data_IF_691333633759
#
_entry.id   IF_691333633759
#
_cell.length_a   1.000
_cell.length_b   1.000
_cell.length_c   1.000
_cell.angle_alpha   90.00
_cell.angle_beta   90.00
_cell.angle_gamma   90.00
#
_symmetry.space_group_name_H-M   'P 1'
#
loop_
_entity.id
_entity.type
_entity.pdbx_description
1 polymer ?
#
# COMPACT_ATOMS: atom_id res chain seq x y z
N UNK A 1 -46.95 11.04 12.38
CA UNK A 1 -46.02 11.43 11.76
C UNK A 1 -44.56 10.83 12.48
N UNK A 2 -44.34 9.20 11.95
CA UNK A 2 -43.71 8.63 12.41
C UNK A 2 -43.22 8.27 11.26
N UNK A 3 -41.09 8.17 11.76
CA UNK A 3 -39.68 7.88 10.71
C UNK A 3 -39.88 6.89 10.34
N UNK A 4 -39.52 6.29 9.40
CA UNK A 4 -39.53 5.16 8.78
C UNK A 4 -37.96 4.64 9.55
N UNK A 5 -37.25 4.48 10.44
CA UNK A 5 -35.72 3.86 9.98
C UNK A 5 -35.70 2.52 9.08
N UNK A 6 -35.46 2.59 8.22
CA UNK A 6 -34.96 1.71 7.52
C UNK A 6 -33.19 1.39 7.78
N UNK A 7 -34.18 -0.37 8.09
CA UNK A 7 -32.82 -1.13 8.65
C UNK A 7 -31.96 -1.53 7.61
N UNK A 8 -30.57 -0.66 8.05
CA UNK A 8 -29.47 -1.07 6.77
C UNK A 8 -29.70 -2.94 6.72
N UNK A 9 -29.31 -3.11 5.87
CA UNK A 9 -28.79 -4.81 5.74
C UNK A 9 -27.38 -5.42 6.32
N UNK A 10 -27.37 -6.33 7.10
CA UNK A 10 -26.04 -6.47 7.71
C UNK A 10 -25.16 -7.45 6.77
N UNK A 11 -24.99 -6.87 5.48
CA UNK A 11 -24.04 -7.71 4.46
C UNK A 11 -22.76 -6.61 4.40
N UNK A 12 -22.80 -5.69 4.95
CA UNK A 12 -21.74 -4.68 4.27
C UNK A 12 -20.71 -4.88 5.05
N UNK A 13 -20.25 -6.15 6.24
CA UNK A 13 -19.00 -6.45 6.79
C UNK A 13 -18.24 -7.52 6.12
N UNK A 14 -18.45 -7.84 5.00
CA UNK A 14 -17.72 -8.67 4.20
C UNK A 14 -16.71 -8.94 3.17
N UNK A 15 -16.09 -7.42 3.76
CA UNK A 15 -14.77 -7.80 3.22
C UNK A 15 -13.38 -6.89 3.77
N UNK A 16 -13.67 -7.54 5.43
CA UNK A 16 -12.29 -8.08 6.07
C UNK A 16 -11.25 -9.23 5.44
N UNK A 17 -11.13 -8.90 4.67
CA UNK A 17 -10.05 -9.86 4.15
C UNK A 17 -8.61 -9.09 4.87
N UNK A 18 -8.58 -10.11 6.06
CA UNK A 18 -7.18 -10.04 6.66
C UNK A 18 -6.62 -10.75 5.79
N UNK A 19 -5.61 -10.16 4.85
CA UNK A 19 -4.60 -10.60 4.38
C UNK A 19 -3.53 -10.75 5.15
N UNK A 20 -3.79 -12.24 5.99
CA UNK A 20 -3.03 -13.02 6.28
C UNK A 20 -1.54 -12.58 5.58
N UNK A 21 -0.46 -12.11 5.64
CA UNK A 21 1.07 -12.14 5.06
C UNK A 21 1.51 -13.32 5.48
N UNK A 22 1.55 -14.54 4.81
CA UNK A 22 2.34 -15.48 5.30
C UNK A 22 3.71 -15.17 5.45
N UNK A 23 3.86 -15.41 6.45
CA UNK A 23 5.21 -14.54 7.27
C UNK A 23 6.84 -15.31 6.75
N UNK A 24 6.31 -16.21 5.95
CA UNK A 24 6.94 -17.33 4.96
C UNK A 24 8.07 -16.78 4.01
N UNK A 25 7.25 -15.41 3.27
CA UNK A 25 8.17 -15.05 2.44
C UNK A 25 9.61 -14.45 3.29
N UNK A 26 10.90 -14.81 3.13
CA UNK A 26 12.40 -14.80 3.19
C UNK A 26 12.65 -13.62 2.49
N UNK A 27 12.24 -12.15 2.64
CA UNK A 27 12.19 -10.94 1.81
C UNK A 27 13.75 -11.26 1.45
N UNK A 28 14.29 -11.76 -0.15
CA UNK A 28 15.21 -11.75 -0.23
C UNK A 28 16.48 -10.44 -0.01
N UNK A 29 17.50 -9.64 0.98
CA UNK A 29 17.93 -8.33 0.76
C UNK A 29 17.91 -7.44 0.12
N UNK A 30 18.05 -8.18 -1.49
CA UNK A 30 17.57 -7.09 -3.03
C UNK A 30 16.31 -6.75 -3.12
N UNK A 31 15.21 -7.45 -2.64
CA UNK A 31 14.00 -7.48 -2.36
C UNK A 31 13.35 -6.42 -1.57
N UNK A 32 14.10 -6.53 -0.50
CA UNK A 32 13.86 -5.38 0.61
C UNK A 32 15.06 -4.16 0.43
N UNK A 33 15.85 -4.21 -0.50
CA UNK A 33 16.40 -2.89 -1.24
C UNK A 33 16.05 -2.23 -2.39
N UNK A 34 15.23 -2.79 -2.96
CA UNK A 34 14.17 -2.51 -3.77
C UNK A 34 12.93 -1.56 -3.42
N UNK A 35 12.20 -2.57 -2.62
CA UNK A 35 10.85 -1.83 -1.80
C UNK A 35 11.78 -0.54 -1.03
N UNK A 36 12.86 -0.40 -0.26
CA UNK A 36 13.04 0.78 0.17
C UNK A 36 13.53 1.80 -0.69
N UNK A 37 14.02 1.50 -1.52
CA UNK A 37 14.46 2.50 -2.67
C UNK A 37 12.77 3.23 -3.46
N UNK A 38 11.69 2.14 -3.57
CA UNK A 38 10.94 2.13 -4.45
C UNK A 38 10.08 2.85 -3.49
N UNK A 39 9.70 3.07 -1.72
CA UNK A 39 8.80 3.46 -1.05
C UNK A 39 9.59 5.02 -1.11
N UNK A 40 10.70 4.93 -0.95
CA UNK A 40 11.06 6.45 -0.76
C UNK A 40 10.92 7.34 -2.03
N UNK A 41 10.80 6.90 -3.06
CA UNK A 41 10.68 7.70 -4.48
C UNK A 41 9.21 7.70 -4.70
N UNK A 42 8.47 6.45 -3.95
CA UNK A 42 7.16 7.04 -4.02
C UNK A 42 6.55 8.06 -2.86
N UNK A 43 6.95 8.01 -1.78
CA UNK A 43 7.06 9.56 -1.18
C UNK A 43 7.67 11.32 -1.45
N UNK A 44 8.25 11.23 -2.51
CA UNK A 44 8.53 12.18 -3.04
C UNK A 44 7.44 12.25 -4.12
N UNK A 45 7.03 11.44 -5.01
CA UNK A 45 5.46 11.37 -5.65
C UNK A 45 4.05 11.93 -4.84
N UNK A 46 4.37 11.81 -3.43
CA UNK A 46 2.96 12.02 -2.58
C UNK A 46 2.64 13.45 -2.97
N UNK A 47 3.12 14.34 -2.75
CA UNK A 47 2.92 15.91 -2.58
C UNK A 47 2.45 16.66 -3.91
N UNK A 48 2.51 15.68 -5.11
CA UNK A 48 2.43 15.80 -6.16
C UNK A 48 0.71 14.91 -6.95
N UNK A 49 0.99 13.81 -6.55
CA UNK A 49 0.37 12.55 -7.03
C UNK A 49 -1.05 12.09 -5.66
N UNK A 50 -0.90 12.54 -4.37
CA UNK A 50 -1.31 12.06 -3.33
C UNK A 50 -0.88 10.79 -3.05
N UNK A 51 -1.53 9.91 -1.91
CA UNK A 51 -1.53 8.78 -1.71
C UNK A 51 -2.32 7.43 -2.80
N UNK A 52 -1.59 7.76 -3.73
CA UNK A 52 -2.18 6.92 -5.09
C UNK A 52 -1.72 6.23 -5.72
N UNK A 53 -1.97 5.17 -6.65
CA UNK A 53 -0.86 4.13 -7.83
C UNK A 53 -0.32 5.33 -8.45
N UNK A 54 -0.56 6.09 -8.87
CA UNK A 54 -0.24 6.91 -9.99
C UNK A 54 1.61 7.60 -9.17
N UNK A 55 1.22 7.74 -8.00
CA UNK A 55 2.52 8.03 -6.60
C UNK A 55 3.57 7.13 -7.44
N UNK A 56 2.91 5.93 -7.01
CA UNK A 56 4.05 4.18 -7.34
C UNK A 56 4.35 3.97 -8.57
N UNK A 57 3.42 4.44 -9.39
CA UNK A 57 4.42 4.29 -10.69
C UNK A 57 4.93 5.37 -11.54
N UNK A 58 4.49 6.40 -11.27
CA UNK A 58 5.31 7.67 -10.79
C UNK A 58 7.15 7.51 -10.62
N UNK A 59 7.07 6.99 -9.66
CA UNK A 59 8.13 6.35 -8.60
C UNK A 59 8.88 4.99 -9.34
N UNK A 60 8.38 4.04 -10.04
CA UNK A 60 8.83 3.63 -11.03
C UNK A 60 9.57 3.49 -12.22
N UNK A 61 8.54 4.54 -12.55
CA UNK A 61 9.71 5.41 -13.87
C UNK A 61 10.88 6.31 -13.34
N UNK A 62 10.68 6.73 -12.38
CA UNK A 62 11.89 7.79 -11.97
C UNK A 62 12.83 6.56 -11.27
N UNK A 63 12.46 5.58 -10.94
CA UNK A 63 13.95 4.64 -10.42
C UNK A 63 14.18 3.87 -11.09
N UNK A 64 13.71 3.70 -12.48
CA UNK A 64 13.73 2.71 -13.49
C UNK A 64 13.63 1.02 -13.61
N UNK A 65 13.16 1.15 -12.22
CA UNK A 65 12.36 0.11 -11.84
C UNK A 65 11.44 -1.03 -12.61
N UNK A 66 11.49 -2.26 -12.09
CA UNK A 66 10.28 -2.91 -13.19
C UNK A 66 8.91 -2.63 -13.09
N UNK A 67 8.18 -2.78 -13.67
CA UNK A 67 6.87 -2.72 -13.91
C UNK A 67 6.03 -3.03 -13.10
N UNK A 68 6.63 -4.71 -13.01
CA UNK A 68 5.68 -5.87 -12.30
C UNK A 68 6.47 -5.95 -10.87
N UNK A 69 7.40 -4.99 -10.66
CA UNK A 69 7.46 -4.76 -9.01
C UNK A 69 6.50 -4.07 -8.20
N UNK A 70 5.79 -2.97 -8.63
CA UNK A 70 4.38 -2.95 -8.02
C UNK A 70 3.45 -3.57 -7.88
N UNK A 71 3.19 -4.70 -8.69
CA UNK A 71 2.36 -5.40 -8.02
C UNK A 71 2.48 -6.79 -7.32
N UNK A 72 4.10 -6.99 -7.46
CA UNK A 72 4.64 -7.78 -6.58
C UNK A 72 4.65 -7.70 -4.88
N UNK A 73 4.74 -6.10 -4.76
CA UNK A 73 5.59 -5.28 -3.68
C UNK A 73 4.19 -4.47 -2.78
N UNK A 74 3.15 -4.25 -3.98
CA UNK A 74 2.48 -3.28 -3.41
C UNK A 74 0.83 -3.64 -3.89
N UNK A 75 0.14 -4.75 -3.51
CA UNK A 75 -0.94 -5.36 -4.40
C UNK A 75 -1.79 -4.96 -4.03
N UNK A 76 -1.91 -4.61 -2.87
CA UNK A 76 -3.22 -3.40 -2.54
C UNK A 76 -3.16 -1.81 -3.05
N UNK A 77 -2.11 -1.37 -3.32
CA UNK A 77 -1.46 -0.31 -3.68
C UNK A 77 -1.15 0.76 -3.07
N UNK A 78 -1.48 1.82 -2.86
CA UNK A 78 -1.55 3.28 -1.88
C UNK A 78 -1.84 2.86 -0.21
N UNK A 79 -2.45 1.53 0.11
CA UNK A 79 -2.56 0.59 0.99
C UNK A 79 -1.29 0.58 1.87
N UNK A 80 -0.41 -0.27 0.77
CA UNK A 80 0.70 -0.62 1.25
C UNK A 80 1.69 0.36 1.45
N UNK A 81 1.85 1.22 0.66
CA UNK A 81 2.17 2.92 0.80
C UNK A 81 2.50 2.98 2.33
N UNK A 82 1.29 3.25 2.74
CA UNK A 82 0.68 4.08 4.24
C UNK A 82 1.18 3.08 4.99
N UNK A 83 1.09 1.75 5.10
CA UNK A 83 1.14 0.81 5.73
C UNK A 83 3.10 0.59 6.01
N UNK A 84 3.64 0.60 5.17
CA UNK A 84 5.31 0.67 5.34
C UNK A 84 5.69 2.05 5.63
N UNK A 85 4.87 3.26 5.30
CA UNK A 85 5.53 4.18 5.75
C UNK A 85 5.39 4.53 7.58
N UNK A 86 4.23 4.22 7.83
CA UNK A 86 4.45 4.06 9.42
C UNK A 86 4.80 3.19 9.79
N UNK A 87 5.62 1.54 9.77
CA UNK A 87 6.12 0.57 9.79
C UNK A 87 7.43 1.22 10.07
N UNK A 88 7.99 2.04 8.82
CA UNK A 88 9.48 2.53 8.77
C UNK A 88 9.61 3.47 10.06
N UNK A 89 8.33 4.83 10.14
CA UNK A 89 8.48 6.03 11.22
C UNK A 89 8.59 5.11 12.56
N UNK A 90 7.70 4.12 12.98
CA UNK A 90 7.61 3.40 14.35
C UNK A 90 9.06 2.82 14.71
N UNK A 91 9.72 2.06 13.31
CA UNK A 91 11.29 2.07 13.34
C UNK A 91 12.32 2.90 14.14
N UNK A 92 12.12 3.86 13.11
CA UNK A 92 13.04 4.76 13.60
C UNK A 92 12.68 5.87 15.05
N UNK A 93 11.92 5.27 15.96
CA UNK A 93 11.20 6.01 17.11
C UNK A 93 12.21 4.92 18.22
#
# INVERSE_FOLDING_TARGET
MDQVITSMPTDFLKTSQTHEYDDRFEEDAETKAMLDRLLRASLEQVPVHGWSHEAVEQACKNESLPIGLKTLLMPNGPHDLITRFYAKATADL
#
